data_IF_683313687722
#
_entry.id   IF_683313687722
#
_cell.length_a   1.000
_cell.length_b   1.000
_cell.length_c   1.000
_cell.angle_alpha   90.00
_cell.angle_beta   90.00
_cell.angle_gamma   90.00
#
_symmetry.space_group_name_H-M   'P 1'
#
loop_
_entity.id
_entity.type
_entity.pdbx_description
1 polymer ?
#
# COMPACT_ATOMS: atom_id res chain seq x y z
N UNK A 1 -33.74 -15.48 25.10
CA UNK A 1 -35.21 -16.66 24.47
C UNK A 1 -34.52 -17.57 25.60
N UNK A 2 -33.23 -17.71 26.11
CA UNK A 2 -32.91 -18.81 26.95
C UNK A 2 -33.23 -18.02 28.68
N UNK A 3 -32.93 -17.13 28.87
CA UNK A 3 -32.79 -16.38 29.99
C UNK A 3 -34.50 -16.71 30.79
N UNK A 4 -35.55 -15.83 29.85
CA UNK A 4 -36.65 -15.85 30.64
C UNK A 4 -37.28 -17.29 30.71
N UNK A 5 -36.72 -18.06 30.01
CA UNK A 5 -37.25 -19.87 29.81
C UNK A 5 -36.80 -20.06 31.34
N UNK A 6 -35.71 -19.87 31.85
CA UNK A 6 -34.75 -20.35 32.75
C UNK A 6 -35.19 -19.60 34.30
N UNK A 7 -35.45 -18.12 34.14
CA UNK A 7 -36.13 -17.49 35.38
C UNK A 7 -37.79 -18.14 35.48
N UNK A 8 -38.20 -18.41 34.50
CA UNK A 8 -39.74 -18.85 34.33
C UNK A 8 -39.96 -20.52 34.99
N UNK A 9 -38.79 -21.69 34.77
CA UNK A 9 -38.41 -22.54 35.60
C UNK A 9 -38.35 -22.44 37.14
N UNK A 10 -37.69 -21.12 37.38
CA UNK A 10 -37.55 -20.60 38.68
C UNK A 10 -38.29 -20.54 39.57
N UNK A 11 -39.28 -19.64 38.70
CA UNK A 11 -40.29 -18.87 39.60
C UNK A 11 -41.78 -20.14 39.40
N UNK A 12 -41.44 -21.05 38.51
CA UNK A 12 -42.89 -22.22 38.79
C UNK A 12 -42.29 -23.36 39.56
N UNK A 13 -41.39 -23.58 40.63
CA UNK A 13 -41.09 -25.04 40.92
C UNK A 13 -40.88 -24.59 42.41
N UNK A 14 -41.75 -25.57 43.62
CA UNK A 14 -41.27 -26.31 44.70
C UNK A 14 -40.23 -27.35 44.37
N UNK A 15 -39.80 -27.46 45.55
CA UNK A 15 -38.78 -28.43 45.52
C UNK A 15 -37.14 -28.21 45.77
N UNK A 16 -36.72 -28.86 47.24
CA UNK A 16 -35.43 -29.44 47.05
C UNK A 16 -34.09 -28.78 46.70
N UNK A 17 -33.30 -28.43 47.64
CA UNK A 17 -32.32 -28.01 47.50
C UNK A 17 -31.08 -28.18 46.56
N UNK A 18 -31.02 -29.28 45.94
CA UNK A 18 -30.41 -29.97 44.90
C UNK A 18 -30.38 -29.44 43.69
N UNK A 19 -32.13 -29.13 43.31
CA UNK A 19 -32.25 -28.37 42.32
C UNK A 19 -32.25 -27.27 42.07
N UNK A 20 -32.28 -26.59 42.84
CA UNK A 20 -32.15 -25.10 42.75
C UNK A 20 -30.50 -24.66 42.69
N UNK A 21 -29.50 -25.52 43.36
CA UNK A 21 -28.10 -25.60 42.87
C UNK A 21 -27.53 -25.70 41.18
N UNK A 22 -28.21 -26.65 40.39
CA UNK A 22 -28.08 -26.89 39.04
C UNK A 22 -28.77 -25.68 38.38
N UNK A 23 -30.01 -25.22 38.48
CA UNK A 23 -30.74 -24.02 37.92
C UNK A 23 -30.02 -22.81 38.44
N UNK A 24 -29.05 -22.02 39.75
CA UNK A 24 -28.68 -21.54 39.51
C UNK A 24 -27.36 -21.11 38.98
N UNK A 25 -26.46 -22.28 38.71
CA UNK A 25 -25.57 -22.69 38.06
C UNK A 25 -25.94 -22.69 36.15
N UNK A 26 -26.67 -23.83 35.87
CA UNK A 26 -27.43 -22.86 34.56
C UNK A 26 -27.69 -21.52 33.98
N UNK A 27 -28.07 -20.90 34.78
CA UNK A 27 -28.43 -19.42 34.83
C UNK A 27 -27.14 -18.53 34.79
N UNK A 28 -26.04 -19.18 35.52
CA UNK A 28 -25.20 -18.20 35.87
C UNK A 28 -24.32 -18.68 34.21
N UNK A 29 -24.34 -19.67 34.26
CA UNK A 29 -23.36 -20.05 32.66
C UNK A 29 -24.41 -19.06 31.62
N UNK A 30 -25.37 -19.18 32.02
CA UNK A 30 -26.34 -18.70 30.54
C UNK A 30 -25.90 -17.15 30.24
N UNK A 31 -25.66 -16.30 31.44
CA UNK A 31 -25.39 -15.10 31.62
C UNK A 31 -24.05 -14.61 31.67
N UNK A 32 -22.93 -15.59 32.10
CA UNK A 32 -21.75 -15.10 31.43
C UNK A 32 -21.52 -15.73 30.42
N UNK A 33 -22.29 -16.84 29.04
CA UNK A 33 -22.14 -16.74 27.88
C UNK A 33 -22.95 -15.70 27.53
N UNK A 34 -23.89 -15.25 27.58
CA UNK A 34 -24.49 -14.25 27.13
C UNK A 34 -23.83 -12.67 26.97
N UNK A 35 -22.86 -12.14 28.30
CA UNK A 35 -21.97 -11.10 28.09
C UNK A 35 -20.84 -11.82 27.55
N UNK A 36 -20.19 -12.75 27.28
CA UNK A 36 -18.90 -12.71 26.39
C UNK A 36 -19.46 -12.70 24.74
N UNK A 37 -20.69 -13.00 25.10
CA UNK A 37 -20.93 -13.03 23.13
C UNK A 37 -21.26 -11.38 22.79
N UNK A 38 -21.71 -10.75 24.07
CA UNK A 38 -22.33 -9.46 23.96
C UNK A 38 -21.26 -8.61 23.63
N UNK A 39 -19.86 -9.01 24.40
CA UNK A 39 -18.71 -8.35 24.09
C UNK A 39 -17.63 -8.85 23.21
N UNK A 40 -17.37 -9.64 22.52
CA UNK A 40 -17.33 -9.94 21.27
C UNK A 40 -17.86 -9.40 19.87
N UNK A 41 -19.23 -9.50 19.91
CA UNK A 41 -20.39 -9.33 19.19
C UNK A 41 -19.60 -7.51 19.03
N UNK A 42 -19.64 -6.69 20.33
CA UNK A 42 -19.14 -5.40 20.23
C UNK A 42 -18.21 -5.24 19.70
N UNK A 43 -16.85 -6.08 20.37
CA UNK A 43 -15.90 -6.05 19.88
C UNK A 43 -15.48 -6.33 18.05
N UNK A 44 -16.05 -6.88 17.25
CA UNK A 44 -16.04 -7.11 15.97
C UNK A 44 -16.80 -6.53 15.12
N UNK A 45 -18.02 -5.54 15.77
CA UNK A 45 -18.65 -4.39 15.09
C UNK A 45 -17.41 -3.14 15.35
N UNK A 46 -16.80 -2.54 16.62
CA UNK A 46 -16.34 -1.62 16.12
C UNK A 46 -14.72 -2.43 15.88
N UNK A 47 -13.96 -3.16 15.67
CA UNK A 47 -12.81 -3.24 14.65
C UNK A 47 -13.46 -2.62 13.10
N UNK A 48 -14.70 -3.54 12.75
CA UNK A 48 -14.92 -3.54 11.64
C UNK A 48 -15.38 -2.14 11.10
N UNK A 49 -16.27 -1.15 12.44
CA UNK A 49 -16.58 0.11 11.72
C UNK A 49 -15.16 0.92 11.86
N UNK A 50 -14.11 0.46 12.75
CA UNK A 50 -12.69 1.10 12.96
C UNK A 50 -12.42 1.07 11.25
N UNK A 51 -12.14 0.11 11.08
CA UNK A 51 -10.97 -0.28 9.40
C UNK A 51 -12.37 0.50 8.27
N UNK A 52 -13.63 0.12 8.41
CA UNK A 52 -14.32 1.49 7.39
C UNK A 52 -14.06 2.70 7.54
N UNK A 53 -14.37 3.15 8.44
CA UNK A 53 -13.55 4.63 8.66
C UNK A 53 -12.20 5.27 8.83
N UNK A 54 -11.46 4.29 8.77
CA UNK A 54 -9.70 4.30 7.85
C UNK A 54 -10.10 4.18 6.76
N UNK A 55 -10.73 3.45 5.77
CA UNK A 55 -10.49 2.99 4.63
C UNK A 55 -11.49 4.53 4.01
N UNK A 56 -12.66 4.43 4.39
CA UNK A 56 -13.56 6.17 3.88
C UNK A 56 -12.15 7.21 4.09
N UNK A 57 -12.03 7.46 5.15
CA UNK A 57 -10.68 8.57 5.48
C UNK A 57 -9.50 8.32 4.07
N UNK A 58 -9.54 7.76 3.62
CA UNK A 58 -8.00 7.01 2.88
C UNK A 58 -8.05 7.85 1.77
N UNK A 59 -9.83 6.87 1.24
CA UNK A 59 -10.30 7.27 0.15
C UNK A 59 -10.74 8.93 -0.17
N UNK A 60 -11.30 9.32 1.42
CA UNK A 60 -11.63 11.30 0.83
C UNK A 60 -10.55 11.96 0.61
N UNK A 61 -9.33 11.42 1.29
CA UNK A 61 -8.01 12.04 0.45
C UNK A 61 -7.38 12.04 -0.69
N UNK A 62 -7.69 10.47 -1.33
CA UNK A 62 -7.02 10.57 -2.32
C UNK A 62 -8.39 10.71 -3.56
N UNK A 63 -9.51 11.26 -2.87
CA UNK A 63 -10.19 12.14 -3.71
C UNK A 63 -10.54 13.36 -3.82
N UNK A 64 -9.97 14.44 -2.71
CA UNK A 64 -9.71 15.88 -2.64
C UNK A 64 -8.44 15.92 -3.39
N UNK A 65 -7.22 14.86 -3.01
CA UNK A 65 -5.92 15.17 -4.55
C UNK A 65 -5.66 15.28 -5.57
N UNK A 66 -5.71 15.95 -6.34
CA UNK A 66 -5.83 16.08 -7.75
C UNK A 66 -4.68 15.22 -8.23
N UNK A 67 -4.32 14.04 -8.45
CA UNK A 67 -3.09 13.09 -8.93
C UNK A 67 -3.25 13.17 -10.20
N UNK A 68 -2.01 12.55 -10.79
CA UNK A 68 -1.79 11.92 -11.71
C UNK A 68 -1.45 10.70 -12.12
N UNK A 69 -2.01 10.09 -10.91
CA UNK A 69 -2.02 8.61 -11.19
C UNK A 69 -1.91 8.06 -9.64
N UNK A 70 -2.28 6.97 -9.63
CA UNK A 70 -1.83 5.82 -7.99
C UNK A 70 -1.46 4.41 -8.34
N UNK A 71 -0.86 4.37 -7.43
CA UNK A 71 -0.70 2.67 -7.68
C UNK A 71 -0.46 2.16 -6.03
N UNK A 72 -0.47 1.32 -6.23
CA UNK A 72 -0.13 0.20 -4.66
C UNK A 72 1.16 -0.64 -4.59
N UNK A 73 1.86 -0.56 -3.74
CA UNK A 73 2.77 -1.11 -3.59
C UNK A 73 3.20 -2.02 -2.34
N UNK A 74 3.83 -3.37 -2.18
CA UNK A 74 4.15 -4.19 -0.97
C UNK A 74 5.15 -3.44 -0.51
N UNK A 75 5.22 -3.11 1.00
CA UNK A 75 6.17 -2.64 1.56
C UNK A 75 7.21 -3.70 1.34
N UNK A 76 7.40 -5.18 1.52
CA UNK A 76 8.46 -5.70 1.36
C UNK A 76 8.93 -6.50 0.18
N UNK A 77 9.23 -6.37 -0.36
CA UNK A 77 9.27 -6.40 -2.03
C UNK A 77 9.44 -4.41 -2.80
N UNK A 78 8.53 -3.61 -2.56
CA UNK A 78 8.33 -2.76 -3.23
C UNK A 78 8.07 -2.75 -4.39
N UNK A 79 7.34 -4.07 -4.86
CA UNK A 79 6.79 -4.34 -5.73
C UNK A 79 5.65 -3.74 -6.06
N UNK A 80 4.84 -2.94 -7.25
CA UNK A 80 3.51 -2.81 -7.94
C UNK A 80 2.60 -3.92 -7.56
N UNK A 81 1.66 -3.77 -7.03
CA UNK A 81 0.72 -4.86 -6.58
C UNK A 81 -0.39 -4.18 -7.90
N UNK A 82 -0.67 -3.31 -7.67
CA UNK A 82 -1.53 -1.66 -9.14
C UNK A 82 -1.41 -0.82 -9.18
N UNK A 83 -1.63 -0.87 -10.31
CA UNK A 83 -1.43 0.77 -10.86
C UNK A 83 -2.48 1.78 -11.39
N UNK A 84 -3.18 2.51 -11.57
CA UNK A 84 -4.28 3.55 -11.63
C UNK A 84 -3.97 3.41 -13.73
N UNK A 85 -4.59 3.34 -14.81
CA UNK A 85 -4.51 3.67 -16.28
C UNK A 85 -3.69 4.90 -16.27
N UNK A 86 -4.28 6.12 -15.46
CA UNK A 86 -3.94 7.09 -15.54
C UNK A 86 -2.31 7.20 -15.31
N UNK A 87 -1.56 6.18 -14.64
CA UNK A 87 -0.10 6.44 -13.60
C UNK A 87 0.43 5.57 -15.16
N UNK A 88 -0.23 4.23 -15.64
CA UNK A 88 0.15 3.76 -17.25
C UNK A 88 0.62 4.72 -18.14
N UNK A 89 -0.69 5.69 -18.59
CA UNK A 89 -0.46 6.61 -19.45
C UNK A 89 0.60 7.14 -19.65
N UNK A 90 0.92 8.21 -18.41
CA UNK A 90 1.50 9.19 -17.90
C UNK A 90 3.06 8.57 -18.26
N UNK A 91 3.65 7.16 -17.70
CA UNK A 91 4.82 6.63 -17.63
C UNK A 91 5.51 5.76 -19.15
N UNK A 92 3.61 5.75 -19.62
CA UNK A 92 3.77 5.22 -21.43
C UNK A 92 4.45 3.83 -21.51
N UNK A 93 3.33 2.90 -20.46
CA UNK A 93 3.46 1.38 -20.34
C UNK A 93 2.57 0.68 -19.65
N UNK A 94 2.60 -0.46 -20.48
CA UNK A 94 1.32 -1.33 -20.63
C UNK A 94 1.11 -1.95 -18.86
N UNK A 95 2.26 -1.94 -18.21
CA UNK A 95 1.73 -2.50 -16.89
C UNK A 95 3.13 -2.13 -16.09
N UNK A 96 2.58 -1.89 -14.89
CA UNK A 96 3.64 -1.67 -13.61
C UNK A 96 3.94 -3.02 -12.75
N UNK A 97 2.74 -3.57 -12.77
CA UNK A 97 2.35 -5.11 -11.70
C UNK A 97 4.05 -5.93 -12.24
N UNK A 98 4.02 -5.92 -10.37
CA UNK A 98 5.64 -6.94 -10.02
C UNK A 98 7.20 -5.74 -10.44
N UNK A 99 6.61 -4.48 -10.96
CA UNK A 99 7.93 -3.79 -10.58
C UNK A 99 7.99 -3.10 -9.53
N UNK A 100 9.28 -2.88 -9.27
CA UNK A 100 9.76 -1.76 -8.50
C UNK A 100 9.56 -0.75 -8.36
N UNK A 101 9.17 0.21 -7.12
CA UNK A 101 8.73 1.57 -7.03
C UNK A 101 10.41 2.33 -7.93
N UNK A 102 11.11 1.80 -7.24
CA UNK A 102 12.67 2.48 -7.44
C UNK A 102 12.90 2.52 -8.86
N UNK A 103 13.02 1.47 -9.60
CA UNK A 103 13.21 1.09 -11.13
C UNK A 103 12.70 2.72 -11.85
N UNK A 104 11.59 3.23 -11.27
CA UNK A 104 11.00 4.37 -12.14
C UNK A 104 11.86 5.54 -11.44
N UNK A 105 12.08 5.24 -10.93
CA UNK A 105 12.96 6.66 -10.17
C UNK A 105 14.42 6.97 -10.78
N UNK A 106 14.78 8.46 -10.95
CA UNK A 106 15.82 8.73 -11.43
C UNK A 106 17.22 8.16 -10.03
N UNK A 107 18.14 7.99 -10.98
CA UNK A 107 19.40 7.43 -9.56
C UNK A 107 19.89 8.23 -8.57
N UNK A 108 19.46 9.61 -8.62
CA UNK A 108 19.55 10.58 -7.57
C UNK A 108 18.72 10.89 -6.44
N UNK A 109 17.62 9.96 -6.78
CA UNK A 109 16.27 9.67 -6.18
C UNK A 109 15.96 9.02 -5.26
N UNK A 110 16.92 7.84 -5.21
CA UNK A 110 17.07 6.48 -4.84
C UNK A 110 17.16 7.00 -3.12
N UNK A 111 18.47 7.65 -2.84
CA UNK A 111 18.60 7.68 -1.56
C UNK A 111 17.19 7.93 -1.00
N UNK A 112 16.41 9.17 -1.27
CA UNK A 112 15.34 9.73 -0.63
C UNK A 112 14.46 9.24 -0.88
N UNK A 113 13.93 8.04 -1.78
CA UNK A 113 12.93 7.35 -1.84
C UNK A 113 12.96 5.94 -0.71
N UNK A 114 14.57 5.88 -0.12
CA UNK A 114 14.76 4.88 0.48
C UNK A 114 14.64 5.52 1.93
N UNK A 115 14.68 6.70 2.19
CA UNK A 115 14.46 7.35 3.61
C UNK A 115 12.97 7.18 3.75
N UNK A 116 12.12 7.42 2.62
CA UNK A 116 10.79 7.68 2.35
C UNK A 116 10.17 6.17 2.68
N UNK A 117 10.67 5.17 2.12
CA UNK A 117 9.96 3.33 2.45
C UNK A 117 10.65 3.12 3.71
N UNK A 118 11.76 3.54 4.32
CA UNK A 118 12.50 3.33 5.72
C UNK A 118 11.45 4.04 6.66
N UNK A 119 11.27 5.07 6.92
CA UNK A 119 10.34 6.14 7.70
C UNK A 119 9.06 5.60 7.63
N UNK A 120 8.13 4.96 6.85
CA UNK A 120 6.57 4.64 6.96
C UNK A 120 6.35 5.83 7.72
N UNK A 121 6.06 7.17 7.56
CA UNK A 121 5.40 7.61 8.27
C UNK A 121 4.34 8.08 7.21
N UNK A 122 2.87 8.17 8.24
CA UNK A 122 1.49 8.30 7.15
C UNK A 122 1.77 9.78 6.71
N UNK A 123 1.49 10.03 5.60
CA UNK A 123 1.46 10.80 5.16
C UNK A 123 2.63 12.33 4.75
N UNK A 124 4.10 11.56 4.35
CA UNK A 124 5.15 12.18 3.96
C UNK A 124 5.26 12.08 2.58
N UNK A 125 5.18 13.38 1.96
CA UNK A 125 4.92 13.66 0.56
C UNK A 125 6.81 14.10 0.07
N UNK A 126 7.49 13.29 -0.53
CA UNK A 126 8.31 13.60 -1.34
C UNK A 126 8.50 14.14 -2.85
N UNK A 127 9.79 14.90 -3.09
CA UNK A 127 9.80 15.04 -4.35
C UNK A 127 10.91 13.96 -5.31
N UNK A 128 10.48 13.18 -6.07
CA UNK A 128 11.24 12.75 -7.05
C UNK A 128 11.09 12.70 -8.58
N UNK A 129 11.94 12.39 -9.14
CA UNK A 129 12.14 13.20 -10.55
C UNK A 129 11.92 11.15 -11.06
N UNK A 130 10.38 10.35 -12.06
CA UNK A 130 10.52 9.82 -12.58
C UNK A 130 10.35 9.71 -14.03
N UNK A 131 10.99 8.38 -14.41
CA UNK A 131 11.41 8.28 -15.99
C UNK A 131 10.63 7.31 -16.68
N UNK A 132 9.80 7.60 -17.80
CA UNK A 132 9.01 7.21 -18.88
C UNK A 132 9.39 5.95 -19.85
N UNK A 133 9.65 5.06 -19.19
CA UNK A 133 10.39 3.76 -20.23
C UNK A 133 11.50 3.82 -21.31
N UNK A 134 11.84 2.53 -21.09
CA UNK A 134 11.96 1.50 -20.69
C UNK A 134 12.69 0.94 -19.66
N UNK A 135 12.65 0.30 -18.51
CA UNK A 135 13.72 -0.70 -17.86
C UNK A 135 14.45 -1.29 -19.08
N UNK A 136 16.19 -1.91 -19.04
CA UNK A 136 16.79 -2.16 -19.25
C UNK A 136 16.93 -3.21 -18.07
N UNK A 137 16.78 -3.59 -17.43
CA UNK A 137 17.59 -4.76 -16.15
C UNK A 137 17.92 -5.97 -17.08
N UNK A 138 19.05 -6.46 -17.05
CA UNK A 138 19.74 -7.09 -17.74
C UNK A 138 19.49 -7.68 -19.38
N UNK A 139 20.33 -7.78 -19.94
CA UNK A 139 21.25 -8.60 -20.98
C UNK A 139 20.62 -9.85 -21.63
N UNK A 140 20.07 -9.65 -22.56
CA UNK A 140 20.40 -10.42 -23.72
C UNK A 140 19.59 -10.54 -25.52
N UNK A 141 20.35 -10.11 -26.19
CA UNK A 141 19.74 -10.42 -27.44
C UNK A 141 19.40 -9.39 -28.80
N UNK A 142 20.31 -9.18 -29.29
CA UNK A 142 20.55 -8.85 -30.60
C UNK A 142 19.44 -7.75 -31.16
N UNK A 143 19.94 -6.99 -31.62
CA UNK A 143 19.69 -5.54 -32.80
C UNK A 143 18.46 -4.74 -32.38
N UNK A 144 19.25 -3.62 -31.69
CA UNK A 144 18.55 -2.34 -32.21
C UNK A 144 19.93 -1.32 -32.05
N UNK A 145 19.52 -0.51 -32.87
CA UNK A 145 20.44 0.41 -33.59
C UNK A 145 20.79 1.62 -32.71
N UNK A 146 21.96 2.13 -32.52
CA UNK A 146 22.42 2.91 -31.59
C UNK A 146 21.79 4.24 -31.99
N UNK A 147 21.28 4.47 -32.87
CA UNK A 147 21.11 6.31 -33.53
C UNK A 147 19.43 6.10 -32.97
N UNK A 148 18.28 5.22 -32.41
CA UNK A 148 17.10 5.39 -31.95
C UNK A 148 17.29 5.22 -30.33
N UNK A 149 17.97 5.93 -29.60
CA UNK A 149 17.92 6.11 -28.11
C UNK A 149 16.80 6.93 -27.90
N UNK A 150 15.07 6.13 -27.70
CA UNK A 150 14.24 7.11 -27.72
C UNK A 150 14.67 7.89 -26.81
N UNK A 151 14.02 8.73 -26.75
CA UNK A 151 13.75 10.33 -25.68
C UNK A 151 13.17 9.77 -24.22
N UNK A 152 13.84 9.31 -23.94
CA UNK A 152 13.39 9.20 -22.24
C UNK A 152 12.86 10.15 -21.29
N UNK A 153 11.33 10.08 -21.63
CA UNK A 153 10.77 11.39 -20.33
C UNK A 153 11.05 11.31 -19.07
N UNK A 154 11.51 12.18 -18.30
CA UNK A 154 11.76 12.47 -16.90
C UNK A 154 10.80 13.94 -16.61
N UNK A 155 10.35 13.53 -15.66
CA UNK A 155 9.26 14.81 -14.92
C UNK A 155 9.55 14.38 -13.45
N UNK A 156 8.89 15.28 -12.74
CA UNK A 156 9.17 15.77 -11.09
C UNK A 156 7.68 15.63 -10.64
N UNK A 157 8.19 14.34 -9.72
CA UNK A 157 6.37 13.94 -9.35
C UNK A 157 6.83 14.37 -7.52
N UNK A 158 6.02 14.69 -6.60
CA UNK A 158 4.93 14.23 -5.87
C UNK A 158 4.94 13.00 -5.22
N UNK A 159 5.35 11.90 -4.57
CA UNK A 159 5.10 11.08 -4.27
C UNK A 159 5.02 10.61 -2.76
N UNK A 160 3.34 10.72 -2.26
CA UNK A 160 3.13 10.55 -0.90
C UNK A 160 2.58 9.03 -0.87
N UNK A 161 2.61 8.53 0.41
CA UNK A 161 2.65 7.21 0.61
C UNK A 161 1.74 7.18 1.92
N UNK A 162 0.92 6.28 1.75
CA UNK A 162 -0.03 6.12 2.38
C UNK A 162 -0.39 4.78 3.34
N UNK A 163 -0.05 4.37 4.31
CA UNK A 163 0.14 3.22 4.97
C UNK A 163 -1.69 2.87 5.09
N UNK A 164 -1.84 1.75 4.29
CA UNK A 164 -3.23 1.24 4.71
C UNK A 164 -3.33 0.24 6.38
N UNK A 165 -2.33 0.37 6.54
CA UNK A 165 -2.00 -0.37 8.24
C UNK A 165 -2.18 -1.76 7.70
N UNK A 166 -1.39 -2.29 6.10
CA UNK A 166 -1.17 -3.94 5.95
C UNK A 166 0.14 -3.92 5.57
N UNK A 167 0.96 -4.83 4.84
CA UNK A 167 2.14 -5.25 4.69
C UNK A 167 1.81 -4.30 3.09
N UNK A 168 0.63 -3.32 2.32
CA UNK A 168 0.38 -2.80 1.08
C UNK A 168 -0.15 -1.58 1.45
N UNK A 169 1.05 -0.36 0.63
CA UNK A 169 0.59 0.66 1.11
C UNK A 169 -0.06 1.58 -0.52
N UNK A 170 -0.88 2.61 -0.62
CA UNK A 170 -1.11 3.03 -1.68
C UNK A 170 -0.45 4.37 -1.76
N UNK A 171 -0.03 5.07 -2.58
CA UNK A 171 1.24 5.70 -3.49
C UNK A 171 0.76 6.33 -4.43
N UNK A 172 0.34 7.51 -4.45
CA UNK A 172 -0.04 8.83 -4.97
C UNK A 172 1.16 9.54 -5.35
N UNK A 173 0.71 9.81 -6.85
CA UNK A 173 1.66 10.07 -7.98
C UNK A 173 0.79 11.31 -8.61
N UNK A 174 1.43 12.74 -7.83
CA UNK A 174 1.20 14.28 -8.83
C UNK A 174 2.72 14.99 -9.32
N UNK A 175 2.44 15.07 -10.53
CA UNK A 175 3.27 15.91 -11.53
C UNK A 175 3.54 17.33 -10.96
N UNK A 176 4.65 17.70 -10.83
CA UNK A 176 5.14 19.38 -10.75
C UNK A 176 5.78 19.56 -11.74
N UNK A 177 5.49 20.22 -12.43
CA UNK A 177 6.08 21.01 -13.37
C UNK A 177 6.29 20.59 -14.95
N UNK A 178 7.25 20.83 -15.59
CA UNK A 178 6.62 20.35 -17.03
C UNK A 178 7.47 19.33 -17.62
N UNK A 179 7.34 18.28 -18.17
CA UNK A 179 8.11 17.16 -18.99
C UNK A 179 9.31 17.30 -19.46
N UNK A 180 10.48 16.87 -18.92
CA UNK A 180 11.71 17.26 -19.61
C UNK A 180 12.10 16.04 -20.57
N UNK A 181 13.26 16.23 -21.56
CA UNK A 181 13.40 14.90 -22.39
C UNK A 181 14.64 14.97 -21.70
N UNK A 182 15.26 14.00 -21.57
CA UNK A 182 16.21 13.14 -20.30
C UNK A 182 16.89 12.25 -21.49
N UNK A 183 18.14 12.86 -21.84
CA UNK A 183 19.46 12.44 -22.71
C UNK A 183 19.63 11.19 -21.82
N UNK A 184 19.60 9.68 -22.64
CA UNK A 184 20.52 8.69 -21.73
C UNK A 184 21.70 9.17 -21.70
N UNK A 185 22.12 9.16 -20.56
CA UNK A 185 23.40 9.50 -19.77
C UNK A 185 24.63 9.08 -20.91
N UNK A 186 25.40 9.51 -21.60
CA UNK A 186 26.04 9.00 -22.32
C UNK A 186 27.41 7.94 -21.71
N UNK A 187 27.70 7.23 -21.41
CA UNK A 187 29.17 6.52 -21.10
C UNK A 187 30.09 7.07 -20.89
N UNK A 188 30.50 7.56 -20.21
CA UNK A 188 31.85 8.25 -20.63
C UNK A 188 33.14 7.46 -21.36
N UNK A 189 33.01 7.64 -22.50
CA UNK A 189 34.01 6.48 -23.28
C UNK A 189 35.51 6.99 -22.63
N UNK A 190 35.97 5.95 -22.59
CA UNK A 190 37.22 5.64 -21.91
C UNK A 190 38.19 6.54 -22.60
N UNK A 191 38.87 7.50 -22.63
CA UNK A 191 39.77 8.45 -23.31
C UNK A 191 40.97 7.06 -23.15
N UNK A 192 40.99 6.62 -23.88
CA UNK A 192 42.66 5.81 -24.69
C UNK A 192 43.56 6.69 -24.15
N UNK A 193 44.20 6.19 -23.09
CA UNK A 193 45.45 6.90 -22.59
C UNK A 193 46.30 7.51 -24.02
N UNK A 194 47.21 8.74 -24.23
CA UNK A 194 48.26 8.97 -25.11
C UNK A 194 49.38 8.16 -25.06
N UNK A 195 49.24 7.93 -26.24
CA UNK A 195 50.57 6.91 -27.32
C UNK A 195 51.59 7.77 -27.13
N UNK A 196 52.56 8.01 -25.67
CA UNK A 196 53.78 8.68 -25.77
C UNK A 196 54.38 7.72 -26.48
N UNK A 197 55.05 8.11 -27.33
CA UNK A 197 56.63 7.46 -28.32
C UNK A 197 56.84 8.57 -29.04
N UNK A 198 58.17 9.19 -28.60
CA UNK A 198 59.32 9.63 -29.77
C UNK A 198 60.49 8.49 -29.67
#
# INVERSE_FOLDING_TARGET
FSFAATMLVYTSGAYSGLVHKQVAQQVFSSCVLTMTCSFALDYCIATRHFDFRRELQLKEVLLDVATDGFGRIDLRTQEFVSASDTLLELLRVKSLVGKRLASLVHRRGHSVLGELLANQHPRKTVLLTLISAPFVEGDTGASSSSANADCVLAFDVKVSIYDSGSDVADVLFKVVGGVRRHAPSAMPEAEDPPSENP
#
